data_IF_733612569518
#
_entry.id   IF_733612569518
#
_cell.length_a   1.000
_cell.length_b   1.000
_cell.length_c   1.000
_cell.angle_alpha   90.00
_cell.angle_beta   90.00
_cell.angle_gamma   90.00
#
_symmetry.space_group_name_H-M   'P 1'
#
loop_
_entity.id
_entity.type
_entity.pdbx_description
1 polymer ?
#
# COMPACT_ATOMS: atom_id res chain seq x y z
N UNK A 1 -45.05 -44.92 -6.55
CA UNK A 1 -45.20 -43.40 -6.92
C UNK A 1 -44.48 -42.18 -6.12
N UNK A 2 -44.41 -42.56 -4.50
CA UNK A 2 -43.62 -41.57 -3.78
C UNK A 2 -42.25 -41.71 -4.29
N UNK A 3 -41.52 -42.74 -4.24
CA UNK A 3 -40.14 -42.81 -4.27
C UNK A 3 -39.64 -42.57 -5.41
N UNK A 4 -39.76 -42.69 -6.44
CA UNK A 4 -39.58 -42.03 -7.68
C UNK A 4 -39.54 -40.49 -7.53
N UNK A 5 -40.54 -40.06 -6.94
CA UNK A 5 -40.42 -38.61 -6.88
C UNK A 5 -39.65 -37.85 -6.01
N UNK A 6 -39.24 -38.98 -4.85
CA UNK A 6 -38.16 -38.46 -3.84
C UNK A 6 -36.47 -38.68 -4.69
N UNK A 7 -36.33 -39.70 -5.67
CA UNK A 7 -35.06 -39.93 -6.07
C UNK A 7 -35.37 -38.60 -7.24
N UNK A 8 -35.50 -37.98 -7.92
CA UNK A 8 -35.78 -37.06 -9.34
C UNK A 8 -35.69 -35.69 -8.51
N UNK A 9 -36.26 -36.21 -7.30
CA UNK A 9 -35.68 -34.11 -6.34
C UNK A 9 -34.28 -34.36 -5.52
N UNK A 10 -33.99 -36.05 -4.78
CA UNK A 10 -32.48 -35.66 -4.77
C UNK A 10 -31.43 -35.42 -6.07
N UNK A 11 -31.82 -36.22 -6.90
CA UNK A 11 -30.86 -35.84 -8.19
C UNK A 11 -30.94 -34.42 -8.71
N UNK A 12 -31.89 -33.70 -8.46
CA UNK A 12 -32.24 -32.60 -8.79
C UNK A 12 -31.42 -31.45 -7.74
N UNK A 13 -31.05 -31.92 -6.31
CA UNK A 13 -30.99 -31.28 -5.53
C UNK A 13 -28.84 -31.11 -5.76
N UNK A 14 -28.67 -32.43 -6.26
CA UNK A 14 -27.17 -32.87 -6.20
C UNK A 14 -26.55 -32.18 -7.47
N UNK A 15 -27.65 -32.19 -8.64
CA UNK A 15 -26.99 -31.25 -10.36
C UNK A 15 -27.07 -30.13 -9.25
N UNK A 16 -27.75 -29.01 -8.83
CA UNK A 16 -27.95 -27.70 -8.44
C UNK A 16 -26.74 -27.98 -7.30
N UNK A 17 -26.49 -28.44 -6.24
CA UNK A 17 -25.25 -28.41 -5.51
C UNK A 17 -23.60 -28.60 -6.96
N UNK A 18 -23.92 -29.66 -7.52
CA UNK A 18 -22.81 -30.19 -8.64
C UNK A 18 -22.72 -28.85 -9.59
N UNK A 19 -23.74 -27.70 -10.02
CA UNK A 19 -23.79 -26.77 -10.83
C UNK A 19 -22.70 -25.57 -9.95
N UNK A 20 -23.46 -25.50 -8.73
CA UNK A 20 -22.85 -24.41 -7.39
C UNK A 20 -21.04 -24.94 -7.51
N UNK A 21 -20.92 -25.80 -7.04
CA UNK A 21 -19.32 -26.17 -7.19
C UNK A 21 -18.95 -26.21 -8.57
N UNK A 22 -19.51 -26.32 -9.82
CA UNK A 22 -18.53 -26.40 -10.69
C UNK A 22 -18.42 -24.68 -10.76
N UNK A 23 -19.58 -23.86 -10.86
CA UNK A 23 -19.69 -22.63 -10.92
C UNK A 23 -18.40 -21.43 -10.14
N UNK A 24 -18.48 -22.09 -8.86
CA UNK A 24 -17.11 -22.12 -7.81
C UNK A 24 -16.02 -22.21 -8.30
N UNK A 25 -15.75 -23.42 -8.41
CA UNK A 25 -14.25 -23.96 -9.07
C UNK A 25 -13.94 -23.17 -10.11
N UNK A 26 -14.69 -22.99 -11.27
CA UNK A 26 -14.38 -21.96 -12.47
C UNK A 26 -14.55 -20.76 -12.53
N UNK A 27 -14.48 -20.10 -10.84
CA UNK A 27 -14.40 -18.51 -10.77
C UNK A 27 -15.51 -17.97 -11.49
N UNK A 28 -16.77 -18.40 -11.78
CA UNK A 28 -18.32 -17.98 -12.00
C UNK A 28 -18.35 -17.63 -10.81
N UNK A 29 -18.76 -18.05 -9.44
CA UNK A 29 -18.83 -17.26 -8.32
C UNK A 29 -17.80 -16.89 -7.56
N UNK A 30 -16.81 -15.98 -8.29
CA UNK A 30 -15.39 -15.40 -8.56
C UNK A 30 -15.80 -13.99 -7.41
N UNK A 31 -15.00 -13.87 -6.28
CA UNK A 31 -15.00 -13.18 -5.69
C UNK A 31 -15.35 -11.36 -6.36
N UNK A 32 -16.62 -11.25 -5.99
CA UNK A 32 -17.31 -9.97 -6.94
C UNK A 32 -17.00 -8.59 -5.44
N UNK A 33 -15.82 -7.84 -6.30
CA UNK A 33 -16.03 -6.47 -6.05
C UNK A 33 -17.43 -5.88 -6.26
N UNK A 34 -18.03 -5.78 -5.70
CA UNK A 34 -19.54 -4.90 -5.07
C UNK A 34 -19.57 -3.20 -4.93
N UNK A 35 -20.10 -2.52 -5.57
CA UNK A 35 -20.20 -1.06 -5.16
C UNK A 35 -21.60 -0.77 -4.80
N UNK A 36 -22.26 -0.38 -4.12
CA UNK A 36 -23.62 -0.06 -3.84
C UNK A 36 -23.70 1.56 -3.14
N UNK A 37 -24.17 2.29 -4.13
CA UNK A 37 -24.29 3.64 -4.00
C UNK A 37 -25.34 3.87 -2.55
N UNK A 38 -24.72 4.87 -1.78
CA UNK A 38 -25.00 5.20 -0.46
C UNK A 38 -25.21 7.05 -0.26
N UNK A 39 -25.67 7.26 0.94
CA UNK A 39 -25.62 9.11 1.05
C UNK A 39 -24.52 9.27 1.82
N UNK A 40 -23.98 10.25 1.70
CA UNK A 40 -23.55 11.12 2.37
C UNK A 40 -24.17 11.20 4.14
N UNK A 41 -25.04 10.83 4.31
CA UNK A 41 -25.64 11.39 5.74
C UNK A 41 -25.48 9.63 6.02
N UNK A 42 -25.22 8.77 5.70
CA UNK A 42 -25.29 7.37 6.00
C UNK A 42 -23.68 6.69 6.53
N UNK A 43 -22.99 7.68 6.27
CA UNK A 43 -21.85 7.47 6.27
C UNK A 43 -21.10 7.84 7.72
N UNK A 44 -20.88 7.05 8.68
CA UNK A 44 -20.22 7.48 10.08
C UNK A 44 -19.61 8.60 10.44
N UNK A 45 -19.85 9.49 10.84
CA UNK A 45 -18.82 10.58 11.20
C UNK A 45 -18.77 11.55 10.39
N UNK A 46 -19.32 11.66 8.83
CA UNK A 46 -18.72 12.28 8.02
C UNK A 46 -19.10 13.74 8.36
N UNK A 47 -19.95 14.17 9.09
CA UNK A 47 -19.74 15.37 9.57
C UNK A 47 -18.55 16.16 10.59
N UNK A 48 -17.94 15.04 11.29
CA UNK A 48 -16.99 15.50 12.21
C UNK A 48 -15.69 15.68 11.96
N UNK A 49 -15.63 15.70 10.66
CA UNK A 49 -13.88 15.42 10.06
C UNK A 49 -13.69 16.36 9.47
N UNK A 50 -12.24 16.83 9.59
CA UNK A 50 -11.04 18.03 9.16
C UNK A 50 -11.18 17.48 7.36
N UNK A 51 -12.23 17.99 6.90
CA UNK A 51 -12.30 17.51 5.50
C UNK A 51 -11.28 18.35 4.38
N UNK A 52 -11.01 19.70 5.14
CA UNK A 52 -10.20 20.84 4.34
C UNK A 52 -8.66 19.65 4.34
N UNK A 53 -8.04 19.05 5.43
CA UNK A 53 -6.86 18.25 5.51
C UNK A 53 -7.27 16.95 3.88
N UNK A 54 -8.35 16.48 3.99
CA UNK A 54 -8.36 15.70 2.72
C UNK A 54 -8.41 16.27 1.76
N UNK A 55 -8.54 17.72 1.18
CA UNK A 55 -8.90 18.66 0.63
C UNK A 55 -7.67 18.82 -0.28
N UNK A 56 -6.76 19.36 1.03
CA UNK A 56 -5.20 19.33 0.76
C UNK A 56 -4.69 18.28 -0.23
N UNK A 57 -5.28 17.01 0.66
CA UNK A 57 -4.51 15.84 -0.15
C UNK A 57 -4.93 15.40 -1.31
N UNK A 58 -6.00 15.71 -1.66
CA UNK A 58 -6.39 15.76 -3.11
C UNK A 58 -6.04 16.60 -4.13
N UNK A 59 -5.71 18.01 -3.91
CA UNK A 59 -5.26 19.09 -4.46
C UNK A 59 -3.74 17.91 -5.18
N UNK A 60 -3.11 17.80 -4.18
CA UNK A 60 -1.78 17.15 -4.47
C UNK A 60 -2.15 15.66 -5.01
N UNK A 61 -3.14 15.32 -5.22
CA UNK A 61 -3.57 13.79 -6.21
C UNK A 61 -4.12 15.07 -7.36
N UNK A 62 -4.74 15.77 -7.47
CA UNK A 62 -4.92 16.37 -8.97
C UNK A 62 -3.78 16.96 -9.97
N UNK A 63 -2.49 17.09 -8.99
CA UNK A 63 -1.77 17.30 -9.92
C UNK A 63 -0.78 16.10 -11.01
N UNK A 64 -1.25 15.35 -10.34
CA UNK A 64 -0.72 13.77 -11.17
C UNK A 64 -2.04 13.40 -12.14
N UNK A 65 -3.46 13.27 -11.53
CA UNK A 65 -4.59 13.59 -12.76
C UNK A 65 -4.42 14.20 -13.64
N UNK A 66 -3.90 15.59 -13.78
CA UNK A 66 -4.18 16.30 -14.84
C UNK A 66 -2.96 16.28 -15.96
N UNK A 67 -1.97 15.31 -15.38
CA UNK A 67 -0.97 14.58 -16.70
C UNK A 67 -1.23 13.65 -16.95
N UNK A 68 -2.54 13.15 -16.84
CA UNK A 68 -2.98 11.84 -17.59
C UNK A 68 -3.84 12.17 -18.65
N UNK A 69 -3.67 11.14 -19.81
CA UNK A 69 -4.54 11.42 -21.08
C UNK A 69 -5.98 11.75 -20.73
N UNK A 70 -7.22 12.47 -21.09
CA UNK A 70 -8.40 12.93 -20.75
C UNK A 70 -9.34 12.09 -21.05
N UNK A 71 -9.07 11.44 -22.18
CA UNK A 71 -10.06 10.05 -22.95
C UNK A 71 -9.73 8.99 -22.31
N UNK A 72 -9.11 8.70 -21.63
CA UNK A 72 -8.76 7.62 -21.10
C UNK A 72 -9.66 6.90 -20.06
N UNK A 73 -10.38 5.79 -19.46
CA UNK A 73 -10.87 6.24 -18.47
C UNK A 73 -10.25 6.06 -17.07
N UNK A 74 -10.79 6.66 -16.13
CA UNK A 74 -9.84 6.69 -15.09
C UNK A 74 -9.46 5.51 -14.25
N UNK A 75 -10.23 4.71 -14.07
CA UNK A 75 -10.23 3.21 -14.01
C UNK A 75 -10.54 2.18 -15.22
N UNK A 76 -9.37 1.85 -15.18
CA UNK A 76 -10.16 0.38 -16.26
C UNK A 76 -10.63 -0.64 -15.54
N UNK A 77 -12.01 -1.38 -15.96
CA UNK A 77 -12.72 -1.95 -15.44
C UNK A 77 -13.65 -1.28 -14.45
N UNK A 78 -14.02 -0.61 -14.62
CA UNK A 78 -15.03 0.62 -13.33
C UNK A 78 -15.41 1.93 -14.50
N UNK A 79 -16.29 1.13 -15.11
CA UNK A 79 -17.24 2.50 -15.86
C UNK A 79 -17.43 3.75 -14.61
N UNK A 80 -18.05 3.27 -14.11
CA UNK A 80 -18.55 4.15 -13.20
C UNK A 80 -17.81 5.20 -12.40
N UNK A 81 -16.37 4.72 -12.75
CA UNK A 81 -15.42 5.77 -12.24
C UNK A 81 -15.32 6.96 -13.20
N UNK A 82 -16.33 7.26 -14.38
CA UNK A 82 -16.05 8.35 -15.25
C UNK A 82 -14.70 8.22 -16.45
N UNK A 83 -14.06 8.64 -16.85
CA UNK A 83 -12.70 9.24 -17.05
C UNK A 83 -11.82 10.28 -16.85
N UNK A 84 -10.57 10.04 -17.29
CA UNK A 84 -9.93 11.07 -16.78
C UNK A 84 -10.35 12.74 -16.74
N UNK A 85 -10.67 12.81 -17.95
CA UNK A 85 -11.84 14.46 -18.09
C UNK A 85 -12.84 14.69 -17.15
N UNK A 86 -13.22 13.62 -16.89
CA UNK A 86 -14.46 14.15 -15.63
C UNK A 86 -13.60 14.93 -14.29
N UNK A 87 -12.58 14.23 -13.77
CA UNK A 87 -11.56 14.11 -12.82
C UNK A 87 -10.89 15.26 -12.98
N UNK A 88 -10.47 15.69 -13.91
CA UNK A 88 -9.35 17.19 -14.30
C UNK A 88 -10.72 18.11 -14.67
N UNK A 89 -12.22 17.84 -14.48
CA UNK A 89 -13.09 18.91 -13.99
C UNK A 89 -12.96 19.08 -12.79
N UNK A 90 -13.13 17.90 -12.12
CA UNK A 90 -13.30 18.01 -10.44
C UNK A 90 -11.71 18.92 -10.00
N UNK A 91 -10.86 18.33 -9.98
CA UNK A 91 -9.47 18.78 -9.80
C UNK A 91 -9.57 20.58 -10.38
N UNK A 92 -10.18 21.10 -11.21
CA UNK A 92 -10.33 22.38 -11.66
C UNK A 92 -11.03 23.26 -10.96
N UNK A 93 -12.31 22.92 -10.70
CA UNK A 93 -13.34 23.25 -9.55
C UNK A 93 -12.60 23.69 -7.87
N UNK A 94 -11.92 23.12 -7.43
CA UNK A 94 -11.13 23.30 -6.80
C UNK A 94 -10.45 24.67 -6.32
N UNK A 95 -9.87 25.33 -7.38
CA UNK A 95 -9.09 26.65 -7.62
C UNK A 95 -10.64 27.93 -6.54
N UNK A 96 -11.39 27.09 -7.39
CA UNK A 96 -12.71 28.50 -7.02
C UNK A 96 -13.38 28.37 -5.22
N UNK A 97 -12.65 27.51 -4.52
CA UNK A 97 -13.09 27.32 -3.10
C UNK A 97 -11.99 27.83 -1.95
N UNK A 98 -12.39 28.17 -0.74
CA UNK A 98 -11.46 28.20 0.16
C UNK A 98 -10.84 26.98 0.63
N UNK A 99 -9.82 26.95 0.41
CA UNK A 99 -9.29 25.59 1.04
C UNK A 99 -9.06 25.56 2.41
N UNK A 100 -8.78 26.40 3.20
CA UNK A 100 -8.53 26.50 4.72
C UNK A 100 -10.33 26.50 5.40
N UNK A 101 -11.41 26.64 5.01
CA UNK A 101 -12.45 26.65 4.91
C UNK A 101 -13.35 25.19 4.86
N UNK A 102 -13.37 24.44 6.40
CA UNK A 102 -14.01 22.90 6.37
C UNK A 102 -15.02 22.66 5.58
N UNK A 103 -16.04 24.07 5.85
CA UNK A 103 -17.78 23.66 5.04
C UNK A 103 -17.25 23.55 3.95
N UNK A 104 -16.51 24.68 3.17
CA UNK A 104 -16.12 24.79 1.96
C UNK A 104 -16.00 23.23 1.48
N UNK A 105 -15.13 23.35 2.00
CA UNK A 105 -14.20 21.49 1.83
C UNK A 105 -15.38 20.26 2.01
N UNK A 106 -16.15 20.22 2.94
CA UNK A 106 -17.12 19.64 2.91
C UNK A 106 -17.95 19.32 1.47
N UNK A 107 -18.78 20.72 1.33
CA UNK A 107 -19.79 20.76 0.53
C UNK A 107 -18.94 20.99 -1.20
N UNK A 108 -18.14 20.90 -0.96
CA UNK A 108 -17.04 20.53 -2.41
C UNK A 108 -16.90 18.85 -2.90
N UNK A 109 -16.92 18.06 -2.00
CA UNK A 109 -16.94 16.81 -2.17
C UNK A 109 -18.74 15.91 -2.02
N UNK A 110 -19.54 16.66 -0.88
CA UNK A 110 -21.10 16.27 -1.33
C UNK A 110 -21.32 16.58 -2.60
N UNK A 111 -20.97 17.63 -3.48
CA UNK A 111 -21.38 18.43 -4.62
C UNK A 111 -20.85 17.26 -5.84
N UNK A 112 -19.37 16.97 -5.86
CA UNK A 112 -18.95 16.82 -6.65
C UNK A 112 -19.09 14.97 -6.83
N UNK A 113 -19.13 14.40 -6.24
CA UNK A 113 -19.09 12.98 -5.58
C UNK A 113 -20.16 12.24 -4.82
N UNK A 114 -20.05 11.10 -5.22
CA UNK A 114 -21.37 10.52 -4.73
C UNK A 114 -20.44 9.02 -3.97
N UNK A 115 -20.71 9.06 -2.78
CA UNK A 115 -20.56 7.63 -1.93
C UNK A 115 -21.02 6.07 -2.45
N UNK A 116 -20.18 5.12 -2.44
CA UNK A 116 -20.15 3.86 -2.71
C UNK A 116 -19.81 2.89 -1.93
N UNK A 117 -20.53 2.30 -1.19
CA UNK A 117 -19.79 1.02 0.33
C UNK A 117 -18.81 0.04 -0.84
N UNK A 118 -18.24 -0.04 -0.63
CA UNK A 118 -17.44 -1.66 -1.23
C UNK A 118 -17.73 -2.81 -0.46
N UNK A 119 -17.58 -3.75 -1.13
CA UNK A 119 -18.48 -4.99 -0.67
C UNK A 119 -17.79 -5.51 -1.48
N UNK A 120 -16.88 -7.19 -0.70
CA UNK A 120 -16.61 -8.31 -0.79
C UNK A 120 -17.31 -9.52 -0.73
N UNK A 121 -18.34 -10.02 -2.39
CA UNK A 121 -19.08 -10.86 -1.72
C UNK A 121 -20.12 -9.84 -0.95
N UNK A 122 -20.56 -10.83 -0.02
CA UNK A 122 -21.73 -9.86 1.36
C UNK A 122 -20.83 -9.00 2.46
N UNK A 123 -19.74 -9.08 2.41
CA UNK A 123 -19.06 -8.80 3.48
C UNK A 123 -18.64 -7.17 3.35
N UNK A 124 -18.71 -6.58 4.07
CA UNK A 124 -18.44 -4.93 3.97
C UNK A 124 -16.90 -4.58 4.77
N UNK A 125 -16.52 -5.41 5.51
CA UNK A 125 -15.22 -5.47 6.26
C UNK A 125 -14.10 -6.05 6.05
N UNK A 126 -12.83 -5.08 6.23
CA UNK A 126 -11.85 -5.55 5.72
C UNK A 126 -10.72 -4.76 6.26
N UNK A 127 -9.29 -5.71 6.08
CA UNK A 127 -8.17 -5.10 6.94
C UNK A 127 -7.35 -4.00 6.89
N UNK A 128 -7.37 -3.12 7.51
CA UNK A 128 -6.74 -2.05 7.80
C UNK A 128 -5.25 -1.80 8.50
N UNK A 129 -4.07 -1.66 7.86
CA UNK A 129 -2.90 -1.38 9.17
C UNK A 129 -2.49 0.06 8.73
N UNK A 130 -0.96 0.35 9.40
CA UNK A 130 -0.47 1.60 9.16
C UNK A 130 0.97 1.06 8.83
N UNK A 131 1.47 2.76 8.06
CA UNK A 131 3.15 2.76 8.02
C UNK A 131 2.99 3.93 8.14
N UNK A 132 4.81 4.37 8.16
CA UNK A 132 5.14 5.53 8.79
C UNK A 132 7.09 6.30 7.79
N UNK A 133 7.07 7.07 8.24
CA UNK A 133 8.17 7.65 7.42
C UNK A 133 9.71 7.16 9.00
N UNK A 134 10.24 6.18 8.85
CA UNK A 134 11.12 5.66 9.83
C UNK A 134 12.36 6.61 9.62
N UNK A 135 12.88 7.22 10.77
CA UNK A 135 14.60 7.86 10.86
C UNK A 135 15.45 6.77 11.13
N UNK A 136 16.54 6.88 10.30
CA UNK A 136 17.59 5.82 10.30
C UNK A 136 18.67 6.81 11.15
N UNK A 137 19.16 6.31 12.03
CA UNK A 137 20.54 6.95 12.07
C UNK A 137 21.78 6.17 11.11
N UNK A 138 22.73 7.18 10.66
CA UNK A 138 23.20 6.54 9.26
C UNK A 138 24.07 7.51 9.25
N UNK A 139 25.13 6.89 8.65
CA UNK A 139 26.84 7.66 8.03
C UNK A 139 26.80 7.61 6.57
N UNK A 140 27.35 8.56 5.83
CA UNK A 140 28.19 8.54 4.66
C UNK A 140 28.98 7.36 4.39
N UNK A 141 30.35 7.16 5.02
CA UNK A 141 30.99 6.30 5.24
C UNK A 141 30.88 5.16 5.96
N UNK A 142 31.39 4.15 5.49
CA UNK A 142 31.47 2.67 6.29
C UNK A 142 32.55 2.99 7.60
N UNK A 143 31.81 2.52 8.18
CA UNK A 143 32.41 2.43 10.01
C UNK A 143 31.88 1.08 10.50
N UNK A 144 32.67 0.40 11.47
CA UNK A 144 32.03 -0.39 12.77
C UNK A 144 30.69 -0.02 13.29
N UNK A 145 30.43 1.06 13.68
CA UNK A 145 29.01 1.73 13.86
C UNK A 145 27.90 1.74 12.94
N UNK A 146 27.96 1.14 11.66
CA UNK A 146 27.32 1.79 10.18
C UNK A 146 27.53 0.97 9.39
N UNK A 147 27.09 -0.53 9.63
CA UNK A 147 27.47 -1.43 9.43
C UNK A 147 26.59 -1.49 7.51
N UNK A 148 25.34 -1.94 8.02
CA UNK A 148 24.36 -1.46 6.80
C UNK A 148 23.99 -0.95 5.81
N UNK A 149 24.38 -1.10 4.78
CA UNK A 149 24.19 -0.05 3.66
C UNK A 149 22.65 -0.11 2.90
N UNK A 150 22.47 1.33 2.59
CA UNK A 150 21.52 1.76 1.71
C UNK A 150 21.95 1.78 0.37
N UNK A 151 21.05 0.89 -0.77
CA UNK A 151 21.73 0.74 -1.96
C UNK A 151 20.86 1.80 -2.97
N UNK A 152 21.22 2.63 -3.69
CA UNK A 152 20.04 3.46 -4.72
C UNK A 152 20.74 2.19 -5.99
N UNK A 153 19.39 2.43 -6.51
CA UNK A 153 19.71 1.24 -7.78
C UNK A 153 20.70 1.02 -8.96
N UNK A 154 20.90 -0.43 -8.80
CA UNK A 154 22.44 -0.56 -9.60
C UNK A 154 22.22 -0.47 -11.20
N UNK A 155 23.62 -0.33 -11.62
CA UNK A 155 23.36 0.59 -13.47
C UNK A 155 22.85 -0.92 -14.52
N UNK A 156 23.33 -2.41 -13.37
CA UNK A 156 23.04 -3.29 -14.30
C UNK A 156 21.43 -3.86 -14.16
N UNK A 157 20.54 -3.15 -13.57
CA UNK A 157 19.06 -3.61 -12.82
C UNK A 157 18.52 -3.72 -14.47
N UNK A 158 17.28 -4.08 -14.61
CA UNK A 158 16.60 -4.41 -16.32
C UNK A 158 15.19 -4.93 -15.86
N UNK A 159 14.16 -3.66 -16.35
CA UNK A 159 12.86 -4.15 -16.07
C UNK A 159 12.60 -4.14 -17.60
N UNK A 160 11.79 -5.42 -17.82
CA UNK A 160 11.35 -5.79 -18.79
C UNK A 160 9.83 -5.60 -19.18
N UNK A 161 9.22 -4.95 -19.52
CA UNK A 161 7.71 -5.02 -20.21
C UNK A 161 7.73 -6.16 -21.10
N UNK A 162 6.77 -7.22 -20.69
CA UNK A 162 6.56 -7.98 -21.49
C UNK A 162 5.62 -7.80 -22.31
N UNK A 163 4.86 -7.34 -22.60
CA UNK A 163 3.71 -6.33 -23.54
C UNK A 163 4.53 -6.23 -25.11
N UNK A 164 5.83 -5.90 -24.86
CA UNK A 164 6.64 -5.37 -25.94
C UNK A 164 6.84 -6.58 -26.61
N UNK A 165 6.34 -7.93 -25.94
CA UNK A 165 7.37 -9.10 -26.75
C UNK A 165 5.88 -10.38 -27.08
N UNK A 166 5.11 -9.77 -26.63
CA UNK A 166 3.80 -10.63 -26.19
C UNK A 166 2.64 -9.67 -26.15
N UNK A 167 1.20 -8.97 -26.39
CA UNK A 167 0.50 -8.65 -26.51
C UNK A 167 -0.37 -9.21 -25.25
N UNK A 168 -0.60 -10.43 -25.33
CA UNK A 168 -1.24 -11.50 -24.09
C UNK A 168 -0.65 -11.29 -23.19
N UNK A 169 0.61 -10.22 -22.73
CA UNK A 169 1.15 -10.35 -21.17
C UNK A 169 1.37 -9.01 -21.34
N UNK A 170 -0.20 -8.23 -21.67
CA UNK A 170 0.02 -6.54 -21.60
C UNK A 170 -0.18 -6.43 -19.59
N UNK A 171 0.69 -5.72 -19.47
CA UNK A 171 1.00 -5.17 -18.08
C UNK A 171 1.40 -6.27 -16.82
N UNK A 172 2.33 -7.17 -17.91
CA UNK A 172 3.46 -8.19 -16.99
C UNK A 172 4.82 -7.18 -16.85
N UNK A 173 5.53 -7.33 -16.08
CA UNK A 173 6.63 -7.21 -16.19
C UNK A 173 7.84 -7.91 -15.22
N UNK A 174 8.86 -8.48 -15.77
CA UNK A 174 9.93 -8.90 -15.08
C UNK A 174 11.13 -7.78 -14.68
N UNK A 175 11.86 -8.34 -14.07
CA UNK A 175 13.01 -7.99 -12.99
C UNK A 175 14.33 -8.56 -12.98
N UNK A 176 15.63 -8.06 -14.11
CA UNK A 176 16.53 -8.88 -13.77
C UNK A 176 17.98 -8.25 -14.03
N UNK A 177 18.91 -9.15 -14.15
CA UNK A 177 20.54 -8.33 -15.01
C UNK A 177 20.87 -8.89 -16.01
N UNK A 178 21.42 -8.50 -16.86
CA UNK A 178 22.06 -9.37 -18.24
C UNK A 178 23.69 -9.78 -17.77
N UNK A 179 23.45 -11.41 -17.83
CA UNK A 179 24.97 -12.07 -17.41
C UNK A 179 24.73 -12.80 -18.62
N UNK A 180 26.25 -13.47 -19.16
CA UNK A 180 26.09 -13.81 -20.96
C UNK A 180 25.68 -14.10 -21.69
N UNK A 181 24.87 -12.89 -21.94
CA UNK A 181 23.95 -12.49 -22.81
C UNK A 181 22.21 -13.20 -22.51
N UNK A 182 22.38 -13.10 -21.43
CA UNK A 182 20.73 -13.67 -20.82
C UNK A 182 20.50 -13.12 -19.33
N UNK A 183 19.51 -12.40 -19.94
CA UNK A 183 18.34 -11.91 -18.64
C UNK A 183 18.19 -13.09 -17.29
N UNK A 184 18.75 -12.78 -16.32
CA UNK A 184 18.87 -13.75 -14.90
C UNK A 184 17.48 -12.76 -14.33
N UNK A 185 16.59 -13.61 -13.44
CA UNK A 185 16.45 -12.67 -12.26
C UNK A 185 17.54 -12.31 -11.43
N UNK A 186 17.10 -10.76 -10.70
CA UNK A 186 18.28 -10.25 -10.08
C UNK A 186 18.24 -10.90 -8.43
N UNK A 187 20.09 -10.70 -8.39
CA UNK A 187 20.42 -11.07 -7.21
C UNK A 187 19.13 -11.27 -5.76
N UNK A 188 18.48 -12.41 -5.14
CA UNK A 188 18.15 -12.24 -3.57
C UNK A 188 19.07 -11.39 -2.51
N UNK A 189 18.18 -10.88 -1.83
CA UNK A 189 18.38 -10.11 -0.45
C UNK A 189 19.87 -10.95 0.09
N UNK A 190 20.02 -12.26 0.71
CA UNK A 190 21.00 -12.95 1.10
C UNK A 190 22.26 -12.65 0.23
N UNK A 191 21.99 -12.72 -1.40
CA UNK A 191 23.26 -12.55 -2.52
C UNK A 191 23.89 -11.07 -2.05
N UNK A 192 23.16 -10.20 -2.31
CA UNK A 192 22.89 -8.54 -1.94
C UNK A 192 23.88 -8.52 -0.92
N UNK A 193 23.24 -9.08 0.22
CA UNK A 193 24.00 -8.92 1.40
C UNK A 193 25.44 -9.31 1.87
N UNK A 194 25.59 -10.43 1.20
CA UNK A 194 26.96 -11.49 0.50
C UNK A 194 27.84 -10.46 -0.42
N UNK A 195 27.53 -9.48 -0.72
CA UNK A 195 28.08 -8.47 -1.85
C UNK A 195 27.86 -8.07 -3.53
N UNK A 196 26.80 -8.78 -3.87
CA UNK A 196 26.65 -9.56 -4.71
C UNK A 196 26.35 -7.89 -6.28
N UNK A 197 26.31 -7.22 -5.50
CA UNK A 197 26.14 -5.25 -6.51
C UNK A 197 27.15 -4.63 -5.59
N UNK A 198 28.20 -4.65 -5.22
CA UNK A 198 28.74 -3.76 -4.69
C UNK A 198 30.01 -3.16 -5.97
N UNK A 199 29.83 -3.86 -7.07
CA UNK A 199 30.64 -3.18 -7.85
C UNK A 199 29.46 -2.09 -8.95
N UNK A 200 28.15 -2.46 -9.04
CA UNK A 200 27.15 -2.10 -9.79
C UNK A 200 26.04 -1.35 -8.96
N UNK A 201 26.11 -1.45 -8.09
CA UNK A 201 25.20 -0.39 -6.87
C UNK A 201 25.74 0.67 -6.32
N UNK A 202 25.44 1.99 -6.27
CA UNK A 202 26.11 3.44 -5.38
C UNK A 202 25.23 3.00 -3.61
N UNK A 203 26.21 2.83 -2.84
CA UNK A 203 25.69 3.36 -1.39
C UNK A 203 25.17 4.93 -1.42
N UNK A 204 24.21 5.02 -0.66
CA UNK A 204 23.35 6.25 -0.55
C UNK A 204 23.97 6.35 0.74
N UNK A 205 23.88 5.74 2.18
CA UNK A 205 24.50 5.65 3.35
C UNK A 205 24.29 4.41 3.79
N UNK A 206 25.49 4.25 5.28
CA UNK A 206 25.78 3.13 6.08
C UNK A 206 24.85 3.51 7.38
N UNK A 207 23.86 2.43 7.52
CA UNK A 207 23.00 2.62 8.74
C UNK A 207 23.55 1.93 10.11
N UNK A 208 23.38 1.80 11.14
CA UNK A 208 23.70 1.48 12.88
C UNK A 208 22.68 0.16 12.69
N UNK A 209 21.35 -0.17 11.99
CA UNK A 209 20.85 -0.71 11.88
C UNK A 209 20.17 -1.85 10.84
N UNK A 210 20.50 -2.95 10.81
CA UNK A 210 20.34 -3.94 9.46
C UNK A 210 18.36 -4.15 9.60
N UNK A 211 17.85 -4.18 10.43
CA UNK A 211 16.42 -4.67 11.12
C UNK A 211 16.15 -3.33 10.92
N UNK A 212 16.69 -2.07 11.19
CA UNK A 212 16.17 -0.61 10.51
C UNK A 212 15.79 -0.57 9.13
N UNK A 213 17.23 -0.32 8.16
CA UNK A 213 17.09 -0.79 7.16
C UNK A 213 16.22 -1.55 6.49
N UNK A 214 16.07 -2.81 6.98
CA UNK A 214 15.00 -3.69 6.76
C UNK A 214 13.53 -3.50 6.86
N UNK A 215 13.31 -2.42 8.08
CA UNK A 215 11.69 -1.93 7.56
C UNK A 215 11.44 -0.54 6.97
N UNK A 216 12.46 0.03 6.67
CA UNK A 216 12.67 0.92 5.61
C UNK A 216 12.29 0.46 3.95
N UNK A 217 12.62 -0.54 3.89
CA UNK A 217 12.29 -1.56 2.42
C UNK A 217 11.15 -1.63 2.70
N UNK A 218 10.40 -2.25 3.86
CA UNK A 218 8.77 -2.53 4.07
C UNK A 218 8.36 -0.97 3.95
N UNK A 219 8.55 -0.15 4.46
CA UNK A 219 7.64 1.31 4.59
C UNK A 219 7.96 2.02 3.18
N UNK A 220 9.11 1.74 2.34
CA UNK A 220 9.24 2.16 1.58
C UNK A 220 10.28 3.66 1.08
N UNK A 221 10.55 4.41 2.02
CA UNK A 221 10.69 5.60 2.47
C UNK A 221 11.40 6.24 3.73
N UNK A 222 12.53 6.55 4.01
CA UNK A 222 13.14 6.86 5.49
C UNK A 222 13.98 8.23 5.20
N UNK A 223 14.02 8.62 6.14
CA UNK A 223 14.77 10.04 6.70
C UNK A 223 16.07 9.27 7.15
N UNK A 224 17.27 9.34 6.49
CA UNK A 224 18.55 9.40 6.61
C UNK A 224 19.14 10.62 7.70
N UNK A 225 19.25 10.34 8.51
CA UNK A 225 20.11 11.30 9.67
C UNK A 225 21.58 10.94 9.96
N UNK A 226 21.79 11.72 9.12
CA UNK A 226 24.20 11.23 8.94
C UNK A 226 24.25 12.46 10.28
N UNK A 227 25.25 12.48 11.06
CA UNK A 227 25.75 13.01 12.45
C UNK A 227 26.25 13.67 11.91
N UNK A 228 26.27 15.27 12.36
CA UNK A 228 26.79 16.52 11.94
C UNK A 228 26.43 17.00 10.48
N UNK A 229 25.33 16.44 9.90
CA UNK A 229 24.82 17.30 8.73
C UNK A 229 23.56 16.90 8.45
N UNK A 230 23.16 17.91 7.47
CA UNK A 230 21.47 17.61 7.02
C UNK A 230 20.94 16.28 6.83
N UNK A 231 19.95 16.02 7.54
CA UNK A 231 19.10 14.90 7.15
C UNK A 231 18.32 14.93 6.13
N UNK A 232 18.57 14.00 5.39
CA UNK A 232 17.58 13.88 3.69
C UNK A 232 16.63 12.80 3.50
N UNK A 233 15.65 12.93 2.66
CA UNK A 233 14.99 11.80 2.93
C UNK A 233 15.08 10.98 1.26
N UNK A 234 14.82 9.42 1.67
CA UNK A 234 15.15 8.48 0.40
C UNK A 234 13.43 7.97 0.50
N UNK A 235 13.66 7.96 -0.92
CA UNK A 235 12.18 7.02 -1.52
C UNK A 235 12.77 5.95 -2.31
N UNK A 236 11.39 4.77 -2.32
CA UNK A 236 11.29 3.61 -3.23
C UNK A 236 11.93 4.36 -4.61
N UNK A 237 12.46 3.43 -5.27
CA UNK A 237 13.03 3.60 -6.96
C UNK A 237 12.55 2.28 -7.35
N UNK A 238 13.08 1.20 -7.30
CA UNK A 238 13.26 0.45 -7.39
C UNK A 238 12.78 -1.36 -6.20
N UNK A 239 12.62 -2.97 -6.69
CA UNK A 239 12.96 -3.85 -6.40
C UNK A 239 13.90 -4.63 -7.08
N UNK A 240 14.61 -5.89 -6.52
CA UNK A 240 15.28 -6.81 -7.18
C UNK A 240 14.02 -7.93 -7.90
N UNK A 241 12.66 -7.52 -7.79
CA UNK A 241 11.49 -8.65 -8.55
C UNK A 241 11.32 -9.89 -8.37
N UNK A 242 11.88 -10.26 -6.48
CA UNK A 242 11.95 -11.30 -6.04
C UNK A 242 10.41 -10.83 -4.97
N UNK A 243 9.72 -12.69 -4.76
CA UNK A 243 8.79 -12.53 -3.76
C UNK A 243 9.63 -11.83 -2.14
N UNK A 244 8.25 -11.16 -1.79
CA UNK A 244 8.82 -10.81 -0.67
C UNK A 244 8.03 -11.80 0.10
N UNK A 245 8.94 -12.26 1.65
CA UNK A 245 8.59 -12.89 2.38
C UNK A 245 8.21 -11.73 3.82
N UNK A 246 7.76 -12.27 4.45
CA UNK A 246 7.31 -11.30 6.01
C UNK A 246 8.28 -11.91 6.92
N UNK A 247 9.52 -11.29 7.85
CA UNK A 247 9.85 -11.24 8.78
C UNK A 247 9.19 -11.63 9.93
N UNK A 248 8.05 -11.07 10.30
CA UNK A 248 7.30 -11.51 11.35
C UNK A 248 7.06 -13.18 11.09
N UNK A 249 6.49 -13.52 9.89
CA UNK A 249 6.01 -14.93 9.58
C UNK A 249 6.95 -15.96 9.60
N UNK A 250 7.96 -15.94 9.20
CA UNK A 250 9.19 -16.08 9.67
C UNK A 250 9.50 -16.47 11.02
N UNK A 251 9.35 -15.87 12.16
CA UNK A 251 9.66 -15.76 13.18
C UNK A 251 8.31 -16.20 14.01
N UNK A 252 7.15 -15.98 13.30
CA UNK A 252 6.42 -16.99 14.05
C UNK A 252 6.24 -18.78 13.22
N UNK A 253 6.72 -19.01 12.50
CA UNK A 253 6.81 -20.10 11.91
C UNK A 253 7.89 -20.54 13.17
N UNK A 254 9.16 -20.04 13.41
CA UNK A 254 10.07 -20.19 14.05
C UNK A 254 9.23 -20.34 15.88
N UNK A 255 8.49 -20.29 16.36
CA UNK A 255 7.81 -20.08 17.25
C UNK A 255 8.87 -19.50 18.41
N UNK A 256 8.72 -17.91 17.86
CA UNK A 256 9.26 -16.76 18.28
C UNK A 256 8.46 -16.12 19.20
N UNK A 257 7.49 -16.14 18.67
CA UNK A 257 5.98 -15.26 19.51
C UNK A 257 4.87 -15.81 18.37
N UNK A 258 3.66 -15.72 19.05
CA UNK A 258 2.05 -16.01 18.14
C UNK A 258 1.96 -14.82 17.34
N UNK A 259 1.33 -14.64 16.53
CA UNK A 259 0.07 -13.76 15.08
C UNK A 259 -0.15 -12.50 16.37
N UNK A 260 -0.85 -12.56 16.93
CA UNK A 260 -1.24 -11.61 17.77
C UNK A 260 -0.39 -11.08 18.65
N UNK A 261 1.44 -11.67 19.26
CA UNK A 261 1.89 -10.67 19.68
C UNK A 261 3.12 -10.28 19.04
N UNK A 262 2.89 -10.42 17.02
CA UNK A 262 4.07 -10.05 16.41
C UNK A 262 3.58 -8.49 15.91
N UNK A 263 3.94 -7.73 16.76
CA UNK A 263 4.09 -6.20 16.16
C UNK A 263 5.61 -5.86 16.03
N UNK A 264 5.42 -4.76 15.28
CA UNK A 264 7.00 -4.47 14.72
C UNK A 264 8.02 -4.33 15.74
N UNK A 265 7.61 -3.66 17.07
CA UNK A 265 8.53 -3.60 18.43
C UNK A 265 8.81 -4.56 19.20
N UNK A 266 7.79 -5.85 18.91
CA UNK A 266 8.18 -7.08 19.32
C UNK A 266 9.24 -7.89 18.35
N UNK A 267 9.16 -7.89 17.44
CA UNK A 267 10.04 -8.03 16.47
C UNK A 267 11.50 -7.58 16.51
N UNK A 268 11.56 -6.34 16.80
CA UNK A 268 12.68 -5.38 17.11
C UNK A 268 13.34 -5.90 18.45
N UNK A 269 12.73 -5.96 19.45
CA UNK A 269 13.35 -6.20 20.98
C UNK A 269 13.10 -8.21 21.21
N UNK A 270 12.65 -8.81 19.71
CA UNK A 270 13.28 -9.67 19.43
C UNK A 270 14.89 -10.24 18.90
N UNK A 271 15.33 -9.19 18.25
CA UNK A 271 16.30 -9.17 17.71
C UNK A 271 17.36 -8.62 18.20
N UNK A 272 16.65 -7.60 19.37
CA UNK A 272 17.87 -7.23 20.02
C UNK A 272 18.58 -8.34 21.53
N UNK A 273 17.72 -9.46 21.49
CA UNK A 273 17.96 -10.29 22.26
C UNK A 273 18.78 -11.38 21.76
N UNK A 274 18.04 -11.33 20.43
CA UNK A 274 19.16 -12.68 19.30
C UNK A 274 19.63 -11.88 17.85
N UNK A 275 20.92 -10.96 18.30
CA UNK A 275 21.90 -10.55 17.37
C UNK A 275 22.54 -10.89 16.14
N UNK A 276 23.06 -12.55 16.52
CA UNK A 276 23.03 -13.10 15.73
C UNK A 276 22.25 -13.80 14.89
N UNK A 277 21.18 -13.68 15.17
CA UNK A 277 20.29 -14.62 14.51
C UNK A 277 19.62 -13.20 13.36
N UNK A 278 20.30 -11.87 13.17
CA UNK A 278 19.61 -11.11 12.64
C UNK A 278 19.58 -11.06 10.78
N UNK A 279 21.02 -11.15 10.57
CA UNK A 279 20.89 -11.91 8.95
C UNK A 279 20.43 -12.95 8.52
N UNK A 280 20.84 -13.87 9.23
CA UNK A 280 20.26 -14.99 9.16
C UNK A 280 18.56 -15.51 8.56
N UNK A 281 18.05 -14.82 9.34
CA UNK A 281 16.21 -14.65 9.75
C UNK A 281 15.99 -13.66 8.44
N UNK A 282 16.83 -12.38 8.34
CA UNK A 282 16.34 -11.26 7.29
C UNK A 282 16.60 -11.90 5.88
N UNK A 283 17.59 -12.94 5.86
CA UNK A 283 18.15 -13.18 4.46
C UNK A 283 17.05 -14.13 4.28
N UNK A 284 16.05 -14.85 4.61
CA UNK A 284 14.73 -15.42 4.61
C UNK A 284 13.88 -14.72 3.20
N UNK A 285 13.85 -13.49 3.52
CA UNK A 285 12.91 -12.84 2.56
C UNK A 285 14.35 -12.86 1.49
N UNK A 286 13.76 -12.91 0.06
CA UNK A 286 14.69 -12.75 -1.29
C UNK A 286 14.40 -11.30 -1.55
N UNK A 287 13.30 -10.68 -1.20
CA UNK A 287 13.36 -9.51 -2.02
C UNK A 287 13.99 -8.06 -1.46
N UNK A 288 14.27 -7.12 -2.15
CA UNK A 288 15.41 -6.19 -1.70
C UNK A 288 14.32 -4.74 -2.52
N UNK A 289 14.50 -3.91 -1.73
CA UNK A 289 14.67 -2.39 -2.40
C UNK A 289 15.59 -1.52 -2.68
N UNK A 290 15.44 -1.10 -3.58
CA UNK A 290 16.57 0.25 -3.89
C UNK A 290 15.51 1.51 -3.71
N UNK A 291 16.95 2.45 -3.07
CA UNK A 291 16.63 3.97 -2.84
C UNK A 291 17.25 4.90 -3.88
N UNK A 292 16.40 6.37 -3.69
CA UNK A 292 17.20 7.00 -4.28
C UNK A 292 16.39 8.31 -3.18
N UNK A 293 17.73 9.19 -3.32
CA UNK A 293 17.54 11.01 -3.11
C UNK A 293 16.18 11.40 -3.18
N UNK A 294 14.96 11.91 -2.39
CA UNK A 294 14.01 12.68 -2.93
C UNK A 294 14.50 14.15 -2.81
N UNK A 295 14.07 15.25 -3.62
CA UNK A 295 13.80 16.13 -3.08
C UNK A 295 13.04 16.64 -3.13
N UNK A 296 11.85 16.40 -1.87
CA UNK A 296 10.74 17.08 -1.16
C UNK A 296 11.06 16.33 0.29
N UNK A 297 9.97 17.20 0.75
CA UNK A 297 10.04 16.86 2.43
C UNK A 297 9.04 16.42 2.83
N UNK A 298 8.79 15.93 1.82
CA UNK A 298 7.72 14.54 2.42
C UNK A 298 7.89 13.15 1.15
N UNK A 299 7.54 12.07 2.09
CA UNK A 299 7.63 10.84 0.99
C UNK A 299 6.58 10.57 -0.07
N UNK A 300 7.01 10.47 -1.34
CA UNK A 300 6.24 10.14 -2.63
C UNK A 300 5.55 8.69 -2.47
N UNK A 301 4.58 8.82 -2.73
CA UNK A 301 3.44 7.63 -2.83
C UNK A 301 3.46 7.14 -4.39
N UNK A 302 2.89 5.90 -4.72
CA UNK A 302 3.13 5.40 -5.90
C UNK A 302 2.01 6.51 -7.41
N UNK A 303 1.43 7.27 -6.44
CA UNK A 303 1.17 8.19 -7.81
C UNK A 303 1.70 9.12 -7.53
N UNK A 304 2.84 9.14 -7.56
CA UNK A 304 4.01 10.23 -7.75
C UNK A 304 3.70 11.55 -6.99
N UNK A 305 2.87 11.53 -5.61
CA UNK A 305 2.69 12.94 -5.26
C UNK A 305 3.27 12.93 -3.61
N UNK A 306 3.18 13.89 -2.97
CA UNK A 306 3.71 14.29 -1.58
C UNK A 306 2.30 13.84 -0.64
N UNK A 307 2.55 12.32 0.00
CA UNK A 307 2.17 11.78 0.94
C UNK A 307 1.66 12.88 2.08
N UNK A 308 0.28 12.88 2.86
CA UNK A 308 0.18 13.45 3.76
C UNK A 308 -0.82 12.58 4.97
N UNK A 309 0.10 13.15 6.28
CA UNK A 309 -0.24 12.04 7.34
C UNK A 309 -1.56 11.86 7.68
N UNK A 310 -2.21 10.33 7.81
CA UNK A 310 -3.49 11.07 7.89
C UNK A 310 -4.62 11.13 7.05
N UNK A 311 -4.00 10.58 6.16
CA UNK A 311 -4.72 11.69 4.67
C UNK A 311 -4.27 10.69 3.35
N UNK A 312 -3.37 10.06 3.53
CA UNK A 312 -2.85 9.27 2.37
C UNK A 312 -3.33 7.90 2.53
N UNK A 313 -3.64 7.27 1.91
CA UNK A 313 -3.64 5.63 1.98
C UNK A 313 -3.18 4.64 0.80
N UNK A 314 -2.30 3.60 1.34
CA UNK A 314 -2.05 2.67 0.49
C UNK A 314 -3.51 1.83 -0.03
N UNK A 315 -3.60 1.59 -1.28
CA UNK A 315 -4.54 0.33 -2.23
C UNK A 315 -4.41 -0.72 -2.71
N UNK A 316 -5.21 -1.44 -2.53
CA UNK A 316 -5.12 -2.54 -4.12
C UNK A 316 -5.27 -1.79 -5.47
N UNK A 317 -4.41 -1.17 -6.22
CA UNK A 317 -4.50 -0.65 -6.94
C UNK A 317 -5.68 -1.73 -8.65
N UNK A 318 -5.95 -2.91 -7.93
CA UNK A 318 -6.43 -3.68 -9.12
C UNK A 318 -7.84 -3.06 -9.30
N UNK A 319 -7.94 -2.59 -7.51
CA UNK A 319 -10.04 -2.26 -7.49
C UNK A 319 -9.87 -0.99 -7.15
N UNK A 320 -8.90 0.13 -6.69
CA UNK A 320 -9.08 1.51 -6.40
C UNK A 320 -7.95 1.99 -7.06
N UNK A 321 -9.00 3.07 -7.91
CA UNK A 321 -7.71 4.17 -9.06
C UNK A 321 -6.83 4.49 -8.12
N UNK A 322 -5.79 5.20 -8.23
CA UNK A 322 -4.95 6.29 -7.43
C UNK A 322 -5.30 7.92 -7.70
N UNK A 323 -5.97 8.58 -6.63
CA UNK A 323 -6.78 9.88 -6.55
C UNK A 323 -7.76 9.42 -5.98
N UNK A 324 -8.19 8.12 -5.67
CA UNK A 324 -9.79 8.02 -5.74
C UNK A 324 -9.86 8.45 -4.16
N UNK A 325 -11.02 9.36 -3.49
CA UNK A 325 -11.24 9.83 -2.03
C UNK A 325 -12.30 8.56 -1.89
N UNK A 326 -11.39 8.10 -0.28
CA UNK A 326 -12.23 7.17 0.41
C UNK A 326 -12.55 7.82 1.76
N UNK A 327 -13.74 6.82 2.15
CA UNK A 327 -14.29 7.63 3.98
C UNK A 327 -13.85 6.27 4.13
N UNK A 328 -13.08 6.15 5.31
CA UNK A 328 -12.96 4.68 6.12
C UNK A 328 -13.24 5.88 7.37
N UNK A 329 -14.11 4.22 8.13
CA UNK A 329 -15.10 4.08 9.27
C UNK A 329 -13.56 2.56 9.87
N UNK A 330 -13.26 2.65 10.85
CA UNK A 330 -12.10 1.49 12.07
C UNK A 330 -11.94 2.20 13.07
N UNK A 331 -11.27 1.32 13.45
CA UNK A 331 -10.92 1.83 14.85
C UNK A 331 -9.08 1.75 14.58
N UNK A 332 -8.38 2.96 15.30
CA UNK A 332 -6.64 2.57 15.38
C UNK A 332 -6.09 2.95 17.13
N UNK A 333 -4.91 2.47 17.06
CA UNK A 333 -4.17 2.46 18.55
C UNK A 333 -4.36 3.86 18.99
N UNK A 334 -4.67 4.22 20.21
CA UNK A 334 -4.17 5.12 20.57
C UNK A 334 -2.79 5.03 20.92
N UNK A 335 -1.96 5.62 20.65
CA UNK A 335 -0.32 5.75 20.72
C UNK A 335 0.14 5.26 21.92
N UNK A 336 1.40 4.87 22.11
CA UNK A 336 2.03 4.47 23.45
C UNK A 336 0.73 3.43 24.22
N UNK A 337 -0.26 2.85 23.62
CA UNK A 337 -1.32 2.54 25.01
C UNK A 337 -1.87 0.85 23.80
N UNK A 338 -2.45 -0.21 24.42
CA UNK A 338 -3.18 -0.71 24.27
C UNK A 338 -4.98 -0.45 23.77
N UNK A 339 -5.07 -0.09 23.85
CA UNK A 339 -6.73 1.11 23.67
C UNK A 339 -6.86 1.43 22.18
N UNK A 340 -7.81 1.19 21.47
CA UNK A 340 -8.35 1.65 20.21
C UNK A 340 -9.22 2.99 20.57
N UNK A 341 -8.94 3.90 19.50
CA UNK A 341 -9.73 5.33 19.35
C UNK A 341 -10.62 5.16 17.61
N UNK A 342 -12.08 5.81 17.60
CA UNK A 342 -12.58 5.66 16.55
C UNK A 342 -11.87 6.18 15.19
N UNK A 343 -11.75 6.32 13.84
CA UNK A 343 -11.32 6.65 13.32
C UNK A 343 -12.28 6.76 12.06
N UNK A 344 -12.78 7.91 11.58
CA UNK A 344 -13.47 7.97 10.62
C UNK A 344 -13.29 9.06 10.06
N UNK A 345 -12.65 9.21 8.79
CA UNK A 345 -11.57 10.10 8.37
C UNK A 345 -11.97 10.11 6.26
N UNK A 346 -11.97 11.38 5.75
CA UNK A 346 -11.73 10.84 4.10
C UNK A 346 -10.52 10.89 4.05
N UNK A 347 -9.51 9.82 3.54
CA UNK A 347 -8.38 9.65 2.91
C UNK A 347 -8.53 9.46 1.39
N UNK A 348 -7.08 10.03 1.09
CA UNK A 348 -7.18 9.79 -0.80
C UNK A 348 -6.24 8.77 -0.84
N UNK A 349 -6.94 7.63 -1.87
CA UNK A 349 -5.99 7.05 -2.65
C UNK A 349 -4.70 6.83 -3.24
N UNK A 350 -3.31 7.52 -2.41
CA UNK A 350 -2.18 7.93 -3.22
C UNK A 350 -0.52 7.15 -3.15
N UNK A 351 -1.41 5.81 -2.56
CA UNK A 351 -0.39 4.81 -2.72
C UNK A 351 -1.00 3.37 -2.61
N UNK A 352 0.41 2.51 -3.20
CA UNK A 352 0.26 1.02 -3.04
C UNK A 352 1.88 0.21 -2.41
N UNK A 353 1.00 -0.78 -2.03
CA UNK A 353 2.47 -1.89 -1.60
C UNK A 353 1.72 -3.40 -1.81
N UNK A 354 3.36 -3.93 -1.79
CA UNK A 354 3.59 -5.12 -2.06
C UNK A 354 2.49 -5.99 -1.32
N UNK A 355 1.67 -6.06 -0.04
CA UNK A 355 1.37 -6.83 0.51
C UNK A 355 0.09 -5.89 0.86
N UNK A 356 -0.69 -4.99 0.28
CA UNK A 356 -1.71 -3.95 -0.03
C UNK A 356 -2.33 -4.94 -1.14
N UNK A 357 -3.18 -6.22 -0.64
CA UNK A 357 -4.00 -6.80 -1.20
C UNK A 357 -5.19 -7.29 -1.06
N UNK A 358 -6.20 -6.87 -2.11
CA UNK A 358 -7.59 -7.37 -1.36
C UNK A 358 -8.64 -6.16 -2.02
N UNK A 359 -10.20 -6.25 -1.71
CA UNK A 359 -11.02 -5.76 -2.53
C UNK A 359 -11.42 -4.66 -1.15
N UNK A 360 -11.24 -5.01 0.18
CA UNK A 360 -11.19 -4.19 0.95
C UNK A 360 -10.24 -4.25 2.23
N UNK A 361 -9.05 -3.32 1.79
CA UNK A 361 -7.68 -3.14 2.58
C UNK A 361 -6.99 -1.55 2.33
N UNK A 362 -6.56 -1.52 3.32
CA UNK A 362 -5.98 -0.45 2.75
C UNK A 362 -4.94 -0.04 4.19
N UNK A 363 -3.74 0.66 4.17
CA UNK A 363 -2.66 1.23 4.78
C UNK A 363 -2.18 2.85 5.08
N UNK A 364 -3.10 2.70 6.54
CA UNK A 364 -2.92 4.45 6.60
C UNK A 364 -1.24 5.18 6.45
N UNK A 365 -1.02 6.08 5.95
CA UNK A 365 0.29 6.88 6.48
C UNK A 365 0.31 7.91 7.36
N UNK A 366 0.54 7.34 8.60
CA UNK A 366 1.03 8.17 10.18
C UNK A 366 1.86 9.49 10.33
N UNK A 367 2.66 9.39 8.58
CA UNK A 367 3.49 10.55 8.90
C UNK A 367 5.00 9.84 9.44
N UNK A 368 5.83 10.10 10.80
CA UNK A 368 7.31 10.34 11.06
C UNK A 368 7.12 10.73 12.62
N UNK A 369 8.29 9.93 13.12
CA UNK A 369 8.46 10.16 14.48
C UNK A 369 7.69 8.93 15.15
N UNK A 370 8.52 8.96 17.14
CA UNK A 370 7.61 7.88 17.61
C UNK A 370 6.27 7.48 17.51
N UNK A 371 5.41 8.50 17.95
CA UNK A 371 3.92 9.14 17.95
C UNK A 371 3.28 7.79 16.37
N UNK A 372 3.80 8.04 15.20
CA UNK A 372 4.01 7.49 14.02
C UNK A 372 4.05 6.17 14.15
N UNK A 373 4.89 5.98 14.70
CA UNK A 373 5.61 4.59 14.63
C UNK A 373 5.10 3.75 16.33
N UNK A 374 4.57 3.82 16.70
CA UNK A 374 3.56 2.91 17.55
C UNK A 374 2.48 2.87 17.26
N UNK A 375 2.05 3.90 16.73
CA UNK A 375 0.59 3.52 16.36
C UNK A 375 0.66 2.86 14.62
N UNK A 376 1.59 3.17 13.39
CA UNK A 376 1.84 2.11 12.90
C UNK A 376 1.84 0.95 13.39
N UNK A 377 3.13 0.47 13.71
CA UNK A 377 3.60 -0.52 14.06
C UNK A 377 2.78 -1.49 15.08
N UNK A 378 1.60 -1.28 15.59
CA UNK A 378 0.09 -2.04 16.18
C UNK A 378 -1.05 -1.77 15.38
N UNK A 379 -1.11 -0.90 14.12
CA UNK A 379 -2.36 -0.60 13.20
C UNK A 379 -2.78 -2.64 12.82
N UNK A 380 -3.65 -3.09 12.96
CA UNK A 380 -4.45 -4.14 12.51
C UNK A 380 -5.62 -4.34 13.07
N UNK A 381 -6.47 -3.80 12.17
CA UNK A 381 -7.59 -3.34 12.97
C UNK A 381 -8.86 -3.74 11.64
N UNK A 382 -9.60 -3.98 11.84
CA UNK A 382 -10.92 -4.27 11.06
C UNK A 382 -11.81 -3.08 10.65
N UNK A 383 -11.96 -2.44 9.38
CA UNK A 383 -12.71 -1.41 9.60
C UNK A 383 -13.41 -1.97 8.12
N UNK A 384 -14.57 -0.55 7.54
CA UNK A 384 -15.10 -0.23 5.86
C UNK A 384 -15.14 0.73 5.27
N UNK A 385 -15.06 0.59 3.91
CA UNK A 385 -14.76 1.95 3.30
C UNK A 385 -15.64 2.12 2.42
N UNK A 386 -15.81 3.58 1.89
CA UNK A 386 -16.64 3.99 0.84
C UNK A 386 -15.62 4.93 -0.17
N UNK A 387 -15.91 4.42 -1.16
CA UNK A 387 -15.02 5.22 -2.40
C UNK A 387 -15.98 6.36 -2.87
N UNK A 388 -15.40 7.60 -3.06
CA UNK A 388 -16.27 8.36 -3.55
C UNK A 388 -15.90 8.94 -4.98
N UNK A 389 -17.02 8.51 -6.03
CA UNK A 389 -16.90 8.67 -7.30
C UNK A 389 -17.34 9.62 -8.37
N UNK A 390 -17.16 10.37 -8.86
CA UNK A 390 -17.23 11.46 -9.92
C UNK A 390 -19.46 11.21 -9.40
N UNK A 391 -20.02 12.38 -9.59
CA UNK A 391 -21.72 12.61 -9.35
C UNK A 391 -21.46 13.23 -11.26
N UNK A 392 -21.98 12.03 -12.09
CA UNK A 392 -22.45 12.58 -13.35
C UNK A 392 -23.63 13.30 -13.80
N UNK A 393 -23.55 14.65 -13.92
CA UNK A 393 -25.21 15.42 -13.99
C UNK A 393 -25.49 14.93 -15.40
#
# INVERSE_FOLDING_TARGET
MLYKKLIVIVIIILLIIAGIFTAYHHGWLGYHFNLVRTSFVTLPGWEKDNHHLALESFVKSCTAINKRNPEKPFKNKLPIAGTVADWQQICTAITQIDKQDNLSARKFFEFWFEPYRVYKNFNTKGLFTGYYLPTLKCSLTKNKNYPAPIYALPSDWVKVDLSLFDTSLKGRTITGQVKNNRLRPYPTQAAINSGAIEKTAKVLAWCDSFIDVAFAHIQGSAIVQPPNQESFLIGYDASNGRTYTSVAKVLINNKAFTKEESSMQAIKAWFAKYPEKTIPILNKNASYVFFRKLKHDAPLGSQQVPLTPQRSLAVDTRYIALGTPIWLDTVVPKSFSQTTIPFQQLLIAQDTGGAIKGTIRGDIYWGSGNKAASIAGNMKHQGSYWILLPRFK
#
